data_IF_185368735527
#
_entry.id   IF_185368735527
#
_cell.length_a   1.000
_cell.length_b   1.000
_cell.length_c   1.000
_cell.angle_alpha   90.00
_cell.angle_beta   90.00
_cell.angle_gamma   90.00
#
_symmetry.space_group_name_H-M   'P 1'
#
loop_
_entity.id
_entity.type
_entity.pdbx_description
1 polymer ?
#
# COMPACT_ATOMS: atom_id res chain seq x y z
N UNK A 1 -10.67 -5.78 -11.62
CA UNK A 1 -9.65 -5.63 -12.67
C UNK A 1 -7.99 -6.34 -12.16
N UNK A 2 -8.01 -7.02 -13.20
CA UNK A 2 -6.46 -7.68 -13.29
C UNK A 2 -5.86 -6.75 -14.28
N UNK A 3 -4.26 -6.05 -14.18
CA UNK A 3 -4.04 -5.52 -14.81
C UNK A 3 -3.62 -6.25 -15.89
N UNK A 4 -3.65 -6.43 -16.95
CA UNK A 4 -3.55 -6.98 -18.47
C UNK A 4 -1.55 -7.09 -18.79
N UNK A 5 -1.18 -5.89 -18.53
CA UNK A 5 0.10 -5.80 -19.01
C UNK A 5 0.81 -5.21 -17.77
N UNK A 6 2.05 -4.91 -17.84
CA UNK A 6 3.05 -4.18 -16.78
C UNK A 6 2.78 -2.95 -17.56
N UNK A 7 2.72 -1.40 -16.71
CA UNK A 7 2.72 -0.41 -17.01
C UNK A 7 4.10 0.58 -16.94
N UNK A 8 4.19 1.36 -17.90
CA UNK A 8 5.38 2.36 -17.82
C UNK A 8 5.02 2.96 -16.03
N UNK A 9 6.30 2.71 -15.15
CA UNK A 9 6.63 3.30 -14.13
C UNK A 9 7.33 4.61 -14.63
N UNK A 10 6.84 5.78 -13.55
CA UNK A 10 8.29 7.01 -13.38
C UNK A 10 9.34 6.45 -12.81
N UNK A 11 11.26 7.33 -13.18
CA UNK A 11 11.99 7.16 -12.35
C UNK A 11 11.80 7.29 -11.39
N UNK A 12 11.70 6.85 -10.09
CA UNK A 12 11.80 6.69 -8.97
C UNK A 12 12.88 7.38 -8.30
N UNK A 13 14.14 7.68 -8.88
CA UNK A 13 15.42 7.98 -8.17
C UNK A 13 15.51 9.22 -7.42
N UNK A 14 14.82 10.37 -7.45
CA UNK A 14 14.42 11.18 -6.48
C UNK A 14 13.83 11.12 -5.19
N UNK A 15 13.23 10.07 -5.30
CA UNK A 15 12.46 9.30 -3.76
C UNK A 15 13.17 8.39 -3.21
N UNK A 16 14.24 8.10 -3.69
CA UNK A 16 15.30 6.67 -3.23
C UNK A 16 15.77 7.22 -1.41
N UNK A 17 15.86 8.44 -1.81
CA UNK A 17 16.40 9.08 -0.14
C UNK A 17 15.21 9.47 1.13
N UNK A 18 13.79 9.44 0.39
CA UNK A 18 12.93 9.47 1.30
C UNK A 18 12.27 7.92 2.22
N UNK A 19 13.41 6.75 1.89
CA UNK A 19 12.65 5.80 2.41
C UNK A 19 13.90 4.95 2.83
N UNK A 20 13.71 4.84 4.37
CA UNK A 20 15.10 3.77 4.60
C UNK A 20 15.53 2.51 3.88
N UNK A 21 16.90 2.24 3.79
CA UNK A 21 16.61 0.69 3.14
C UNK A 21 16.05 -0.15 3.55
N UNK A 22 15.47 -0.87 2.72
CA UNK A 22 14.85 -2.20 3.24
C UNK A 22 16.05 -3.29 2.96
N UNK A 23 15.68 -4.23 3.89
CA UNK A 23 16.53 -5.61 4.27
C UNK A 23 16.05 -6.54 3.33
N UNK A 24 14.90 -6.20 2.92
CA UNK A 24 14.51 -7.49 1.69
C UNK A 24 14.17 -8.85 2.27
N UNK A 25 14.30 -8.67 3.76
CA UNK A 25 13.16 -9.94 4.93
C UNK A 25 11.71 -9.44 4.84
N UNK A 26 11.39 -8.38 5.00
CA UNK A 26 10.25 -6.97 5.69
C UNK A 26 9.44 -7.38 4.84
N UNK A 27 8.87 -9.22 4.82
CA UNK A 27 7.53 -9.17 4.50
C UNK A 27 7.08 -10.38 4.97
N UNK A 28 5.61 -10.29 5.59
CA UNK A 28 5.12 -11.22 6.52
C UNK A 28 4.25 -12.27 5.81
N UNK A 29 4.78 -13.60 5.53
CA UNK A 29 4.38 -14.46 4.96
C UNK A 29 3.36 -15.19 5.40
N UNK A 30 1.89 -15.07 5.18
CA UNK A 30 0.70 -16.32 5.53
C UNK A 30 0.18 -16.92 4.26
N UNK A 31 0.90 -18.07 4.90
CA UNK A 31 0.48 -19.23 3.50
C UNK A 31 -1.18 -19.88 3.21
N UNK A 32 -1.18 -20.73 2.47
CA UNK A 32 -2.37 -21.11 2.03
C UNK A 32 -3.87 -21.59 2.82
N UNK A 33 -4.47 -21.10 2.58
CA UNK A 33 -5.87 -21.38 3.90
C UNK A 33 -5.71 -21.12 4.59
N UNK A 34 -4.16 -20.74 5.75
CA UNK A 34 -4.36 -19.83 7.09
C UNK A 34 -4.50 -18.62 7.23
N UNK A 35 -4.67 -17.89 6.73
CA UNK A 35 -4.96 -16.35 6.22
C UNK A 35 -6.35 -16.16 6.31
N UNK A 36 -6.88 -15.72 7.89
CA UNK A 36 -8.40 -15.10 8.13
C UNK A 36 -8.22 -13.56 7.49
N UNK A 37 -9.75 -13.05 7.14
CA UNK A 37 -9.66 -12.03 7.31
C UNK A 37 -8.82 -11.21 8.05
N UNK A 38 -9.44 -11.17 9.59
CA UNK A 38 -9.26 -10.48 10.59
C UNK A 38 -7.62 -10.59 10.55
N UNK A 39 -6.85 -11.43 10.49
CA UNK A 39 -5.61 -11.91 10.79
C UNK A 39 -4.80 -11.09 9.89
N UNK A 40 -5.12 -10.86 8.42
CA UNK A 40 -4.49 -9.95 7.48
C UNK A 40 -4.54 -8.61 7.58
N UNK A 41 -6.05 -8.05 8.10
CA UNK A 41 -6.39 -6.49 8.77
C UNK A 41 -5.62 -6.04 10.14
N UNK A 42 -5.39 -6.89 10.94
CA UNK A 42 -4.90 -6.83 12.15
C UNK A 42 -3.16 -6.64 11.82
N UNK A 43 -2.47 -7.61 10.77
CA UNK A 43 -1.17 -7.58 10.54
C UNK A 43 -0.93 -5.96 9.43
N UNK A 44 -2.03 -5.87 8.80
CA UNK A 44 -1.76 -4.12 8.26
C UNK A 44 -1.49 -3.49 9.04
N UNK A 45 -2.65 -2.73 9.95
CA UNK A 45 -2.44 -2.14 11.03
C UNK A 45 -1.47 -2.22 12.11
N UNK A 46 -1.06 -3.47 12.38
CA UNK A 46 0.25 -3.78 12.90
C UNK A 46 1.70 -3.15 12.06
N UNK A 47 1.86 -3.61 10.90
CA UNK A 47 2.82 -3.10 10.28
C UNK A 47 2.84 -1.67 9.55
N UNK A 48 1.53 -1.03 9.22
CA UNK A 48 1.52 0.69 9.30
C UNK A 48 1.94 1.29 10.88
N UNK A 49 1.02 0.80 11.89
CA UNK A 49 1.88 1.67 13.26
C UNK A 49 3.62 1.09 13.68
N UNK A 50 3.78 0.21 13.08
CA UNK A 50 5.15 -0.41 13.36
C UNK A 50 6.49 0.08 12.14
N UNK A 51 6.07 0.60 11.35
CA UNK A 51 6.86 0.90 10.25
C UNK A 51 6.25 2.51 9.47
N UNK A 52 5.80 3.73 10.47
CA UNK A 52 5.28 4.71 9.56
C UNK A 52 6.49 5.88 9.73
N UNK A 53 7.19 5.66 10.34
CA UNK A 53 9.29 6.14 10.08
C UNK A 53 9.19 5.93 8.64
N UNK A 54 9.02 4.91 7.43
CA UNK A 54 9.62 4.49 6.33
C UNK A 54 8.74 5.80 5.27
N UNK A 55 7.83 6.26 5.61
CA UNK A 55 6.98 7.29 4.91
C UNK A 55 6.83 8.74 5.39
N UNK A 56 7.92 8.92 6.33
CA UNK A 56 7.54 10.86 7.06
C UNK A 56 7.69 11.26 6.33
N UNK A 57 9.23 11.10 5.26
CA UNK A 57 9.45 12.25 4.43
C UNK A 57 8.70 12.75 3.47
N UNK A 58 8.14 10.96 3.11
CA UNK A 58 7.11 11.36 1.38
C UNK A 58 6.17 11.93 2.05
N UNK A 59 5.77 11.73 3.36
CA UNK A 59 4.24 12.00 3.76
C UNK A 59 4.21 13.88 3.65
N UNK A 60 5.26 13.97 4.26
CA UNK A 60 5.37 15.91 4.19
C UNK A 60 6.11 16.52 2.52
N UNK A 61 6.51 15.86 1.74
CA UNK A 61 6.65 16.02 0.63
C UNK A 61 5.24 16.02 0.01
N UNK A 62 4.61 14.93 -0.14
CA UNK A 62 3.10 15.03 -0.75
C UNK A 62 2.40 15.89 0.05
N UNK A 63 2.04 16.27 1.14
CA UNK A 63 1.49 17.07 2.27
C UNK A 63 0.90 18.86 1.15
N UNK A 64 -0.41 18.81 1.26
CA UNK A 64 -1.10 20.35 0.85
C UNK A 64 -1.97 21.14 1.88
N UNK A 65 -2.48 21.62 1.70
CA UNK A 65 -3.49 22.45 2.22
C UNK A 65 -4.48 22.01 2.34
N UNK A 66 -5.13 21.38 0.88
CA UNK A 66 -6.63 20.68 0.70
C UNK A 66 -6.54 18.80 0.37
N UNK A 67 -7.65 18.33 1.37
CA UNK A 67 -7.33 16.88 1.68
C UNK A 67 -7.51 16.40 0.58
N UNK A 68 -8.26 16.67 -0.63
CA UNK A 68 -8.40 15.97 -2.13
C UNK A 68 -7.40 16.34 -2.78
N UNK A 69 -6.52 17.30 -2.94
CA UNK A 69 -5.46 17.47 -3.21
C UNK A 69 -4.07 16.28 -3.05
N UNK A 70 -3.93 16.23 -1.31
CA UNK A 70 -3.33 15.48 -0.80
C UNK A 70 -3.49 13.94 -0.86
N UNK A 71 -4.91 13.54 -1.09
CA UNK A 71 -5.42 11.92 -1.76
C UNK A 71 -4.80 11.78 -3.57
N UNK A 72 -4.72 13.06 -3.86
CA UNK A 72 -4.57 12.56 -5.52
C UNK A 72 -3.13 12.54 -5.92
N UNK A 73 -2.22 13.64 -4.65
CA UNK A 73 -0.91 13.43 -4.51
C UNK A 73 -0.50 11.88 -4.53
N UNK A 74 -1.02 11.45 -3.55
CA UNK A 74 -0.64 9.90 -3.25
C UNK A 74 -1.22 8.85 -4.03
N UNK A 75 -1.92 9.10 -4.64
CA UNK A 75 -2.75 8.47 -5.54
C UNK A 75 -1.84 8.22 -6.87
N UNK A 76 -1.57 9.84 -7.54
CA UNK A 76 -0.26 9.75 -8.09
C UNK A 76 0.80 9.09 -8.37
N UNK A 77 1.61 9.35 -7.27
CA UNK A 77 3.01 8.91 -6.65
C UNK A 77 2.91 7.39 -6.87
N UNK A 78 1.93 7.04 -6.25
CA UNK A 78 1.44 5.21 -6.02
C UNK A 78 1.01 4.92 -7.39
N UNK A 79 0.73 5.12 -7.70
CA UNK A 79 0.24 5.11 -9.82
C UNK A 79 1.25 5.20 -10.42
N UNK A 80 2.53 6.32 -10.35
CA UNK A 80 3.51 6.83 -11.56
C UNK A 80 4.28 5.81 -11.04
N UNK A 81 4.64 5.45 -9.79
CA UNK A 81 6.00 4.53 -8.96
C UNK A 81 6.16 3.47 -8.75
N UNK A 82 5.33 2.55 -8.50
CA UNK A 82 5.14 1.57 -8.30
C UNK A 82 4.19 0.91 -9.45
N UNK A 83 4.60 -0.66 -9.07
CA UNK A 83 3.66 -1.66 -9.94
C UNK A 83 2.99 -2.48 -9.61
N UNK A 84 1.63 -2.60 -10.01
CA UNK A 84 0.82 -3.75 -9.58
C UNK A 84 1.19 -5.14 -9.96
N UNK A 85 1.42 -6.43 -9.09
CA UNK A 85 1.71 -7.52 -9.13
C UNK A 85 1.31 -8.18 -7.89
N UNK A 86 -0.03 -8.70 -9.11
CA UNK A 86 -0.75 -10.16 -7.80
C UNK A 86 0.00 -10.67 -7.20
N UNK A 87 0.26 -11.30 -5.43
CA UNK A 87 1.36 -12.57 -5.27
C UNK A 87 0.70 -13.59 -5.59
N UNK A 88 1.09 -15.03 -5.63
CA UNK A 88 1.35 -16.08 -5.95
C UNK A 88 0.05 -16.56 -4.92
N UNK A 89 -1.31 -17.34 -6.16
CA UNK A 89 -2.23 -17.71 -5.75
C UNK A 89 -1.97 -18.73 -4.36
N UNK A 90 -2.76 -18.55 -2.92
CA UNK A 90 -1.97 -18.72 -1.57
C UNK A 90 -1.18 -18.00 -0.71
N UNK A 91 -0.48 -17.44 -1.71
CA UNK A 91 0.56 -16.19 -0.62
C UNK A 91 -0.34 -15.19 -0.33
N UNK A 92 -0.48 -14.72 0.79
CA UNK A 92 -0.65 -13.16 1.21
C UNK A 92 1.30 -12.99 1.69
N UNK A 93 0.74 -11.48 1.55
CA UNK A 93 2.16 -10.83 2.17
C UNK A 93 1.99 -9.61 2.54
N UNK A 94 2.28 -9.12 3.29
CA UNK A 94 1.72 -7.88 3.58
C UNK A 94 3.17 -7.17 3.96
N UNK A 95 4.34 -6.09 3.47
CA UNK A 95 5.15 -5.40 3.00
C UNK A 95 5.15 -4.18 4.02
N UNK A 96 6.17 -4.04 4.69
CA UNK A 96 6.60 -2.77 4.82
C UNK A 96 6.71 -1.29 4.12
N UNK A 97 6.44 -0.30 4.05
CA UNK A 97 6.53 0.64 2.99
C UNK A 97 7.83 0.60 2.26
N UNK A 98 8.95 0.88 3.06
CA UNK A 98 10.28 0.48 2.87
C UNK A 98 10.51 -0.64 1.50
N UNK A 99 10.09 -1.87 1.88
CA UNK A 99 9.94 -2.87 1.40
C UNK A 99 8.93 -3.11 0.15
N UNK A 100 7.86 -2.09 0.00
CA UNK A 100 7.00 -1.84 -1.08
C UNK A 100 7.92 -0.73 -1.74
N UNK A 101 8.74 -0.25 -1.45
CA UNK A 101 9.35 1.07 -2.27
C UNK A 101 10.78 0.40 -3.37
N UNK A 102 11.45 -0.72 -2.32
CA UNK A 102 12.30 -1.30 -3.23
C UNK A 102 12.02 -2.23 -4.03
N UNK A 103 10.67 -2.87 -3.92
CA UNK A 103 10.26 -3.40 -4.79
C UNK A 103 9.61 -3.02 -6.18
N UNK A 104 9.24 -1.51 -5.75
CA UNK A 104 8.45 -0.93 -7.43
C UNK A 104 8.38 -1.16 -8.82
N UNK A 105 9.34 -1.66 -8.78
CA UNK A 105 9.66 -2.14 -10.35
C UNK A 105 8.73 -3.90 -10.60
N UNK A 106 9.33 -4.68 -9.55
CA UNK A 106 8.76 -5.98 -9.79
C UNK A 106 7.45 -6.11 -9.30
N UNK A 107 6.97 -4.89 -8.97
CA UNK A 107 5.19 -5.01 -8.20
C UNK A 107 5.07 -5.55 -6.61
N UNK A 108 4.08 -5.42 -6.28
CA UNK A 108 3.28 -5.35 -5.08
C UNK A 108 1.49 -5.55 -5.33
N UNK A 109 1.00 -5.98 -4.78
CA UNK A 109 -0.36 -6.38 -4.68
C UNK A 109 -1.17 -5.67 -3.77
N UNK A 110 -2.80 -5.34 -3.35
CA UNK A 110 -2.91 -4.65 -2.93
C UNK A 110 -3.12 -4.38 -1.31
N UNK A 111 -2.65 -5.63 -0.83
CA UNK A 111 -2.39 -5.19 0.49
C UNK A 111 -1.26 -4.64 0.80
N UNK A 112 -0.50 -4.25 0.32
CA UNK A 112 1.00 -3.40 0.37
C UNK A 112 0.73 -2.02 -0.30
N UNK A 113 -0.06 -2.48 -1.12
CA UNK A 113 -0.65 -0.56 -1.66
C UNK A 113 -1.16 0.52 -0.64
N UNK A 114 -2.52 -0.65 0.18
CA UNK A 114 -3.13 -0.35 1.20
C UNK A 114 -2.31 0.03 2.52
N UNK A 115 -1.04 -0.95 2.59
CA UNK A 115 -0.12 -0.44 4.00
C UNK A 115 0.50 0.53 3.75
N UNK A 116 1.26 0.96 2.24
CA UNK A 116 1.98 2.03 1.85
C UNK A 116 1.15 3.58 1.80
N UNK A 117 -0.40 3.26 1.42
CA UNK A 117 -1.03 4.74 1.48
C UNK A 117 -1.47 5.08 3.05
N UNK A 118 -1.69 4.22 4.02
CA UNK A 118 -2.46 3.91 5.09
C UNK A 118 -1.17 4.92 5.83
N UNK A 119 0.32 4.12 6.12
CA UNK A 119 1.01 4.59 6.72
C UNK A 119 1.65 6.28 6.45
N UNK A 120 1.43 6.90 5.03
CA UNK A 120 1.46 7.87 4.46
C UNK A 120 0.19 8.90 5.20
N UNK A 121 -1.02 8.61 5.13
CA UNK A 121 -2.21 9.05 5.20
C UNK A 121 -2.36 9.65 7.08
N UNK A 122 -1.51 8.35 7.94
CA UNK A 122 -1.26 7.79 9.28
C UNK A 122 -0.20 9.15 9.87
N UNK A 123 0.50 9.41 8.85
CA UNK A 123 1.71 10.84 8.75
C UNK A 123 1.30 11.81 9.35
N UNK A 124 0.10 12.01 8.19
CA UNK A 124 -0.53 13.28 8.72
C UNK A 124 -1.54 13.62 8.76
N UNK A 125 -1.80 12.76 9.89
CA UNK A 125 -2.89 12.45 10.63
C UNK A 125 -4.31 12.83 9.99
N UNK A 126 -4.39 12.32 8.60
CA UNK A 126 -5.76 12.16 8.10
C UNK A 126 -6.33 10.52 8.37
N UNK A 127 -7.71 10.65 9.08
CA UNK A 127 -8.41 9.70 9.11
C UNK A 127 -8.97 8.99 8.03
N UNK A 128 -8.81 7.91 7.62
CA UNK A 128 -8.99 6.66 6.74
C UNK A 128 -9.50 5.56 7.51
N UNK A 129 -10.25 4.54 6.51
CA UNK A 129 -10.76 3.39 6.78
C UNK A 129 -10.22 2.28 5.92
N UNK A 130 -9.78 1.02 5.87
CA UNK A 130 -9.81 -0.19 5.38
C UNK A 130 -11.62 -0.88 4.42
N UNK A 131 -11.60 -0.60 3.10
CA UNK A 131 -12.71 -0.99 2.74
C UNK A 131 -12.14 -2.49 1.65
N UNK A 132 -12.71 -3.13 1.82
CA UNK A 132 -12.77 -4.47 1.74
C UNK A 132 -13.83 -4.84 0.45
N UNK A 133 -13.35 -5.38 -0.88
CA UNK A 133 -14.64 -5.81 -1.61
C UNK A 133 -14.64 -7.07 -2.44
N UNK A 134 -15.27 -7.88 -2.66
CA UNK A 134 -15.83 -9.10 -2.91
C UNK A 134 -16.69 -8.77 -4.70
N UNK A 135 -16.31 -9.05 -5.30
CA UNK A 135 -16.90 -8.80 -7.01
C UNK A 135 -17.49 -10.19 -7.38
N UNK A 136 -18.48 -10.37 -8.58
CA UNK A 136 -19.08 -11.20 -9.07
C UNK A 136 -19.88 -12.79 -7.94
N UNK A 137 -20.06 -12.34 -6.58
CA UNK A 137 -20.84 -13.25 -5.85
C UNK A 137 -19.89 -14.00 -5.19
N UNK A 138 -18.44 -14.13 -5.17
CA UNK A 138 -17.61 -14.93 -4.70
C UNK A 138 -17.41 -15.24 -3.44
N UNK A 139 -16.88 -16.04 -3.18
CA UNK A 139 -16.96 -16.50 -0.90
C UNK A 139 -15.86 -16.10 -0.51
N UNK A 140 -14.34 -15.36 -1.49
CA UNK A 140 -13.81 -14.89 -0.86
C UNK A 140 -13.33 -13.41 -1.17
N UNK A 141 -13.05 -12.59 -0.06
CA UNK A 141 -12.85 -11.21 -0.91
C UNK A 141 -11.64 -10.90 -1.35
N UNK A 142 -11.30 -10.23 -2.62
CA UNK A 142 -11.02 -10.02 -3.49
C UNK A 142 -9.93 -8.75 -4.04
N UNK A 143 -10.27 -7.90 -3.16
CA UNK A 143 -9.32 -6.30 -3.08
C UNK A 143 -9.52 -5.51 -1.54
N UNK A 144 -9.03 -5.10 -1.17
CA UNK A 144 -8.54 -3.88 -0.31
C UNK A 144 -7.79 -2.67 -0.65
N UNK A 145 -8.71 -1.59 -0.22
CA UNK A 145 -7.95 -0.22 -0.37
C UNK A 145 -8.43 0.67 0.83
N UNK A 146 -7.54 1.57 0.71
CA UNK A 146 -8.13 2.74 1.84
C UNK A 146 -8.61 3.66 1.50
N UNK A 147 -9.64 3.95 2.02
CA UNK A 147 -10.67 5.36 1.99
C UNK A 147 -10.61 6.63 2.79
N UNK A 148 -10.82 7.88 2.56
CA UNK A 148 -10.86 9.10 3.07
C UNK A 148 -12.06 9.64 2.97
N UNK A 149 -12.51 9.99 3.92
CA UNK A 149 -14.12 10.21 4.31
C UNK A 149 -14.04 11.64 4.19
N UNK A 150 -14.81 12.23 2.74
CA UNK A 150 -14.86 13.57 2.14
C UNK A 150 -16.06 14.20 2.97
N UNK A 151 -16.29 15.01 3.62
CA UNK A 151 -17.44 15.65 3.86
C UNK A 151 -17.26 16.90 3.15
N UNK A 152 -18.33 17.28 2.09
CA UNK A 152 -18.37 18.67 0.81
C UNK A 152 -18.53 19.30 2.25
#
# INVERSE_FOLDING_TARGET
>A
MQAQAKRHINSGVQYNAFFPKSIQNDAVIVGQGKARLQDTLQLMRKVIAETLDDTVVLAKKLNTKNRYEVCRNIWNFVYGHIQYTMDATGIEQVRRPSRTWADRTTGVDCDCYTVFIGSILTNLGIPYQMRITKYGGKKHFQHIYPIVPFKG
#
